data_IF_780419745676
#
_entry.id   IF_780419745676
#
_cell.length_a   1.000
_cell.length_b   1.000
_cell.length_c   1.000
_cell.angle_alpha   90.00
_cell.angle_beta   90.00
_cell.angle_gamma   90.00
#
_symmetry.space_group_name_H-M   'P 1'
#
loop_
_entity.id
_entity.type
_entity.pdbx_description
1 polymer ?
#
# COMPACT_ATOMS: atom_id res chain seq x y z
N UNK A 1 16.16 -10.40 -2.47
CA UNK A 1 16.78 -11.55 -1.32
C UNK A 1 18.41 -11.42 -1.37
N UNK A 2 17.95 -10.26 -0.71
CA UNK A 2 19.37 -9.51 -0.52
C UNK A 2 19.99 -10.37 0.93
N UNK A 3 19.13 -10.59 2.01
CA UNK A 3 19.07 -11.79 2.87
C UNK A 3 19.10 -12.89 2.78
N UNK A 4 19.96 -13.85 2.87
CA UNK A 4 19.83 -15.06 2.16
C UNK A 4 18.76 -16.50 3.17
N UNK A 5 18.48 -15.99 3.91
CA UNK A 5 17.50 -16.19 5.36
C UNK A 5 16.21 -16.69 4.86
N UNK A 6 15.77 -15.86 4.30
CA UNK A 6 13.89 -15.74 3.92
C UNK A 6 13.70 -16.63 2.44
N UNK A 7 12.68 -17.25 2.81
CA UNK A 7 11.71 -18.49 1.72
C UNK A 7 10.49 -16.79 1.31
N UNK A 8 10.52 -16.35 -0.14
CA UNK A 8 9.69 -15.84 -0.65
C UNK A 8 8.62 -16.35 -1.30
N UNK A 9 7.44 -16.17 -1.19
CA UNK A 9 6.32 -16.87 -1.97
C UNK A 9 5.49 -15.36 -2.80
N UNK A 10 5.55 -15.06 -3.75
CA UNK A 10 5.11 -14.26 -4.22
C UNK A 10 3.79 -14.39 -5.00
N UNK A 11 2.49 -13.79 -4.44
CA UNK A 11 1.49 -13.87 -5.45
C UNK A 11 1.11 -13.10 -5.97
N UNK A 12 0.62 -12.84 -7.08
CA UNK A 12 -0.26 -11.99 -7.86
C UNK A 12 -0.87 -12.78 -9.32
N UNK A 13 -2.30 -11.52 -9.30
CA UNK A 13 -2.83 -12.15 -10.40
C UNK A 13 -2.33 -11.47 -11.91
N UNK A 14 -1.35 -10.39 -12.03
CA UNK A 14 -0.97 -9.77 -13.17
C UNK A 14 -2.05 -8.55 -13.68
N UNK A 15 -2.83 -7.91 -13.24
CA UNK A 15 -4.28 -7.28 -13.02
C UNK A 15 -3.33 -5.83 -13.81
N UNK A 16 -2.43 -5.28 -12.68
CA UNK A 16 -1.29 -4.24 -12.93
C UNK A 16 0.04 -4.33 -13.21
N UNK A 17 0.43 -5.77 -12.95
CA UNK A 17 1.76 -6.10 -12.35
C UNK A 17 2.15 -6.92 -13.71
N UNK A 18 3.42 -7.29 -13.92
CA UNK A 18 4.08 -8.20 -15.05
C UNK A 18 5.09 -8.70 -14.90
N UNK A 19 4.91 -10.27 -15.06
CA UNK A 19 6.07 -11.66 -14.95
C UNK A 19 7.83 -11.16 -14.95
N UNK A 20 7.86 -10.17 -16.01
CA UNK A 20 9.10 -9.77 -16.26
C UNK A 20 9.77 -9.09 -15.12
N UNK A 21 8.77 -8.53 -14.22
CA UNK A 21 9.72 -7.47 -13.05
C UNK A 21 10.04 -8.84 -12.21
N UNK A 22 9.99 -9.66 -12.56
CA UNK A 22 10.26 -11.59 -11.09
C UNK A 22 10.95 -12.47 -12.10
N UNK A 23 11.38 -12.13 -13.57
CA UNK A 23 12.36 -13.47 -14.61
C UNK A 23 13.21 -14.04 -13.95
N UNK A 24 14.18 -12.73 -12.85
CA UNK A 24 15.67 -12.87 -12.45
C UNK A 24 15.26 -13.57 -11.19
N UNK A 25 14.40 -13.78 -10.32
CA UNK A 25 13.65 -15.20 -9.46
C UNK A 25 13.33 -16.04 -9.75
N UNK A 26 12.51 -16.11 -10.89
CA UNK A 26 12.09 -17.53 -11.59
C UNK A 26 13.29 -18.65 -11.32
N UNK A 27 12.72 -19.76 -10.84
CA UNK A 27 13.96 -21.09 -10.58
C UNK A 27 15.03 -21.09 -9.36
N UNK A 28 15.07 -19.93 -8.26
CA UNK A 28 15.58 -19.63 -6.97
C UNK A 28 15.01 -20.59 -6.19
N UNK A 29 15.93 -21.02 -5.16
CA UNK A 29 15.53 -22.64 -4.77
C UNK A 29 14.85 -22.12 -3.42
N UNK A 30 14.84 -20.71 -2.90
CA UNK A 30 13.92 -20.02 -2.19
C UNK A 30 12.75 -18.80 -2.65
N UNK A 31 12.34 -19.39 -3.67
CA UNK A 31 10.85 -18.32 -4.50
C UNK A 31 10.59 -18.76 -5.33
N UNK A 32 9.01 -18.61 -4.69
CA UNK A 32 8.10 -19.71 -5.10
C UNK A 32 7.16 -18.04 -5.51
N UNK A 33 6.30 -18.28 -6.95
CA UNK A 33 5.48 -17.49 -7.84
C UNK A 33 4.62 -18.08 -8.04
N UNK A 34 3.23 -17.69 -7.39
CA UNK A 34 2.17 -18.10 -7.48
C UNK A 34 0.93 -17.28 -8.57
N UNK A 35 0.39 -17.64 -9.15
CA UNK A 35 -0.40 -17.15 -10.17
C UNK A 35 -1.43 -16.59 -9.44
N UNK A 36 -2.36 -15.95 -8.30
CA UNK A 36 -3.72 -15.85 -7.61
C UNK A 36 -3.43 -14.63 -7.21
N UNK A 37 -5.51 -14.72 -7.19
CA UNK A 37 -6.47 -13.27 -7.03
C UNK A 37 -6.51 -13.37 -5.64
N UNK A 38 -5.80 -12.19 -3.99
CA UNK A 38 -6.26 -12.34 -3.76
C UNK A 38 -7.55 -12.64 -3.03
N UNK A 39 -8.77 -12.17 -3.77
CA UNK A 39 -9.81 -12.45 -3.51
C UNK A 39 -10.45 -13.59 -3.36
N UNK A 40 -9.26 -14.66 -3.58
CA UNK A 40 -9.40 -16.15 -3.59
C UNK A 40 -9.08 -16.81 -2.54
N UNK A 41 -9.36 -17.04 -1.45
CA UNK A 41 -8.44 -18.36 -0.63
C UNK A 41 -7.15 -18.83 -1.18
N UNK A 42 -5.85 -18.60 -0.24
CA UNK A 42 -4.60 -18.79 -0.49
C UNK A 42 -4.71 -19.66 0.82
N UNK A 43 -3.76 -20.98 0.72
CA UNK A 43 -4.08 -21.63 1.99
C UNK A 43 -2.08 -22.06 2.30
N UNK A 44 -1.67 -21.32 2.89
CA UNK A 44 0.00 -21.73 2.66
C UNK A 44 0.46 -20.82 4.45
N UNK A 45 1.00 -21.59 4.36
CA UNK A 45 2.13 -21.30 6.06
C UNK A 45 3.38 -19.69 5.47
N UNK A 46 3.04 -18.91 5.98
CA UNK A 46 3.58 -17.94 6.51
C UNK A 46 3.86 -17.23 7.72
N UNK A 47 5.35 -16.53 8.12
CA UNK A 47 4.99 -15.92 8.74
C UNK A 47 4.97 -14.41 9.05
N UNK A 48 5.20 -13.89 7.96
CA UNK A 48 4.48 -12.72 7.69
C UNK A 48 4.25 -12.36 6.24
N UNK A 49 3.13 -11.40 6.03
CA UNK A 49 2.58 -11.27 5.15
C UNK A 49 2.96 -9.64 4.52
N UNK A 50 3.69 -9.18 3.28
CA UNK A 50 3.51 -8.19 2.74
C UNK A 50 1.98 -7.89 2.23
N UNK A 51 0.90 -7.68 2.70
CA UNK A 51 -0.15 -6.87 1.61
C UNK A 51 0.03 -5.92 0.74
N UNK A 52 0.61 -5.80 -0.57
CA UNK A 52 0.80 -4.90 -1.14
C UNK A 52 -0.42 -4.05 -2.64
N UNK A 53 -1.16 -5.39 -2.77
CA UNK A 53 -2.26 -5.60 -3.63
C UNK A 53 -3.16 -4.33 -3.66
N UNK A 54 -3.36 -3.71 -4.52
CA UNK A 54 -4.52 -3.24 -5.25
C UNK A 54 -4.11 -1.93 -6.37
N UNK A 55 -4.91 -1.57 -7.34
CA UNK A 55 -4.64 -1.13 -8.12
C UNK A 55 -4.26 0.41 -7.81
N UNK A 56 -2.92 1.26 -7.86
CA UNK A 56 -2.72 2.22 -6.98
C UNK A 56 -3.28 3.44 -8.26
N UNK A 57 -3.17 3.00 -9.81
CA UNK A 57 -3.44 4.31 -10.68
C UNK A 57 -4.98 4.44 -10.72
N UNK A 58 -4.86 5.71 -10.85
CA UNK A 58 -6.76 6.46 -10.80
C UNK A 58 -7.00 5.58 -12.30
N UNK A 59 -6.74 5.47 -13.08
CA UNK A 59 -6.95 4.99 -14.05
C UNK A 59 -7.57 3.54 -14.04
N UNK A 60 -6.91 2.47 -13.47
CA UNK A 60 -6.94 1.30 -12.91
C UNK A 60 -8.20 1.01 -11.88
N UNK A 61 -7.95 1.71 -10.68
CA UNK A 61 -9.00 1.64 -9.70
C UNK A 61 -10.28 1.90 -10.17
N UNK A 62 -10.48 3.16 -10.96
CA UNK A 62 -11.68 3.82 -11.55
C UNK A 62 -12.02 2.72 -13.02
N UNK A 63 -11.41 1.61 -13.29
CA UNK A 63 -12.06 1.20 -14.55
C UNK A 63 -12.28 0.10 -14.10
N UNK A 64 -12.64 -0.87 -12.24
CA UNK A 64 -13.60 -1.50 -12.18
C UNK A 64 -13.49 -1.02 -10.93
N UNK A 65 -14.73 -0.17 -9.94
CA UNK A 65 -14.81 0.56 -8.66
C UNK A 65 -14.95 -0.94 -7.61
N UNK A 66 -15.86 -2.05 -8.38
CA UNK A 66 -16.65 -3.34 -7.42
C UNK A 66 -15.16 -4.61 -7.46
N UNK A 67 -13.98 -4.49 -8.38
CA UNK A 67 -13.26 -5.12 -8.20
C UNK A 67 -12.46 -4.36 -7.18
N UNK A 68 -12.08 -3.33 -7.69
CA UNK A 68 -11.05 -2.58 -6.47
C UNK A 68 -11.44 -2.52 -4.98
N UNK A 69 -12.83 -2.51 -4.44
CA UNK A 69 -12.73 -2.63 -2.85
C UNK A 69 -12.79 -3.96 -2.56
N UNK A 70 -13.37 -4.61 -3.74
CA UNK A 70 -13.64 -6.23 -2.99
C UNK A 70 -12.33 -6.70 -2.62
N UNK A 71 -10.75 -6.25 -3.60
CA UNK A 71 -9.56 -6.25 -3.18
C UNK A 71 -8.71 -6.19 -2.29
N UNK A 72 -9.16 -4.58 -1.81
CA UNK A 72 -8.85 -4.55 -0.65
C UNK A 72 -9.60 -4.99 0.60
N UNK A 73 -10.97 -5.21 0.38
CA UNK A 73 -11.75 -5.60 1.54
C UNK A 73 -11.64 -7.02 1.85
N UNK A 74 -12.08 -8.03 1.26
CA UNK A 74 -11.95 -9.53 0.57
C UNK A 74 -10.94 -10.15 1.07
N UNK A 75 -9.94 -9.61 -0.01
CA UNK A 75 -8.59 -9.51 0.18
C UNK A 75 -7.64 -9.62 1.32
N UNK A 76 -8.23 -8.85 1.92
CA UNK A 76 -7.50 -8.39 3.53
C UNK A 76 -8.01 -9.16 4.82
N UNK A 77 -8.99 -9.85 4.58
CA UNK A 77 -10.14 -10.67 5.10
C UNK A 77 -10.04 -12.30 5.30
N UNK A 78 -9.04 -12.43 4.13
CA UNK A 78 -8.38 -13.97 4.09
C UNK A 78 -7.31 -14.35 4.77
N UNK A 79 -6.30 -13.52 5.17
CA UNK A 79 -5.26 -13.63 5.74
C UNK A 79 -5.46 -13.61 7.60
N UNK A 80 -4.11 -14.18 7.87
CA UNK A 80 -3.68 -14.50 8.98
C UNK A 80 -1.82 -13.84 9.67
N UNK A 81 -1.88 -14.17 10.65
CA UNK A 81 -0.77 -13.69 10.94
C UNK A 81 -0.05 -12.67 11.09
N UNK A 82 1.11 -12.02 11.11
CA UNK A 82 1.87 -10.78 11.18
C UNK A 82 1.36 -10.07 9.83
N UNK A 83 0.76 -9.23 9.85
CA UNK A 83 0.61 -8.35 8.14
C UNK A 83 1.41 -7.22 8.31
N UNK A 84 2.29 -6.84 7.33
CA UNK A 84 2.37 -5.11 6.41
C UNK A 84 1.17 -4.93 5.77
N UNK A 85 -0.25 -3.77 6.29
CA UNK A 85 -1.23 -3.79 5.38
C UNK A 85 -0.49 -2.33 4.65
N UNK A 86 -0.33 -2.06 3.64
CA UNK A 86 -0.57 -1.20 2.58
C UNK A 86 -1.53 -0.40 2.69
N UNK A 87 -1.42 1.01 2.76
CA UNK A 87 -2.46 1.84 2.87
C UNK A 87 -2.04 3.22 2.26
N UNK A 88 -2.26 3.77 2.37
CA UNK A 88 -2.44 5.27 1.63
C UNK A 88 -2.46 6.72 1.78
N UNK A 89 -2.04 7.50 1.53
CA UNK A 89 -2.09 9.25 2.07
C UNK A 89 -3.17 9.81 1.49
N UNK A 90 -4.13 9.00 0.15
CA UNK A 90 -5.29 9.05 -0.05
C UNK A 90 -6.40 8.94 0.86
N UNK A 91 -6.24 7.98 1.85
CA UNK A 91 -7.06 8.01 3.47
C UNK A 91 -7.16 9.26 3.85
N UNK A 92 -6.12 10.13 3.61
CA UNK A 92 -6.74 11.93 3.97
C UNK A 92 -7.38 12.53 3.27
N UNK A 93 -7.30 12.06 1.54
CA UNK A 93 -7.99 12.78 0.76
C UNK A 93 -7.96 14.50 0.88
N UNK A 94 -8.85 15.56 1.01
CA UNK A 94 -8.23 16.65 0.66
C UNK A 94 -8.37 17.20 2.26
N UNK A 95 -7.67 17.42 2.68
CA UNK A 95 -7.05 17.29 4.43
C UNK A 95 -7.18 18.74 4.78
N UNK A 96 -7.75 19.43 5.84
CA UNK A 96 -7.98 20.52 6.23
C UNK A 96 -6.93 20.77 7.13
N UNK A 97 -5.58 20.01 7.62
CA UNK A 97 -4.17 20.51 8.06
C UNK A 97 -3.23 20.03 7.55
N UNK A 98 -2.16 20.62 7.56
CA UNK A 98 -1.02 20.87 6.96
C UNK A 98 0.37 20.17 7.93
N UNK A 99 0.89 19.74 8.46
CA UNK A 99 1.13 17.97 7.63
C UNK A 99 0.19 17.69 8.20
N UNK A 100 0.07 16.47 7.23
CA UNK A 100 -1.20 15.00 7.89
C UNK A 100 -0.43 14.09 9.16
N UNK A 101 -0.82 14.13 10.39
CA UNK A 101 -0.62 12.69 11.18
C UNK A 101 -1.17 12.10 11.16
N UNK A 102 -0.71 11.09 11.94
CA UNK A 102 -1.73 9.94 11.14
C UNK A 102 -3.14 9.69 12.28
N UNK A 103 -3.20 10.39 12.89
CA UNK A 103 -4.15 10.51 14.17
C UNK A 103 -5.47 11.58 13.34
N UNK A 104 -4.75 11.99 12.23
CA UNK A 104 -6.20 12.80 11.45
C UNK A 104 -7.13 11.96 10.79
N UNK A 105 -8.46 11.53 10.89
CA UNK A 105 -9.25 10.38 10.09
C UNK A 105 -9.53 10.65 8.43
N UNK A 106 -9.46 11.92 8.02
CA UNK A 106 -8.98 12.60 6.60
C UNK A 106 -9.73 13.44 6.75
N UNK A 107 -10.70 13.86 5.27
CA UNK A 107 -12.09 13.95 5.03
C UNK A 107 -12.13 14.31 3.83
N UNK A 108 -13.31 12.95 3.97
CA UNK A 108 -12.93 12.00 2.56
C UNK A 108 -14.49 11.79 1.97
N UNK A 109 -14.59 11.78 0.97
CA UNK A 109 -15.76 11.87 -0.08
C UNK A 109 -16.41 10.06 0.19
N UNK A 110 -17.54 9.51 1.18
CA UNK A 110 -17.53 8.20 1.14
C UNK A 110 -18.18 7.60 -0.18
N UNK A 111 -18.40 8.29 -0.93
CA UNK A 111 -19.52 8.21 -2.48
C UNK A 111 -19.12 8.64 -3.55
N UNK A 112 -17.83 9.39 -3.26
CA UNK A 112 -17.33 9.55 -4.75
C UNK A 112 -16.73 8.88 -5.76
N UNK A 113 -16.44 9.46 -6.48
CA UNK A 113 -15.81 8.31 -8.13
C UNK A 113 -14.34 7.73 -7.62
N UNK A 114 -13.66 8.13 -6.49
CA UNK A 114 -12.53 7.58 -5.50
C UNK A 114 -12.85 6.36 -4.33
N UNK A 115 -14.23 6.53 -3.93
CA UNK A 115 -14.21 6.27 -2.80
C UNK A 115 -14.09 4.54 -2.51
N UNK A 116 -13.98 3.87 -3.95
CA UNK A 116 -13.60 2.88 -3.92
C UNK A 116 -12.41 2.35 -4.05
N UNK A 117 -11.48 3.04 -3.75
CA UNK A 117 -9.98 2.74 -3.39
C UNK A 117 -9.45 3.88 -2.31
N UNK A 118 -10.19 4.78 -2.04
CA UNK A 118 -9.90 5.28 -0.89
C UNK A 118 -10.28 4.67 0.71
N UNK A 119 -11.95 4.16 0.28
CA UNK A 119 -12.25 3.53 1.80
C UNK A 119 -12.28 2.52 1.73
N UNK A 120 -11.89 1.70 0.57
CA UNK A 120 -11.29 0.37 0.56
C UNK A 120 -9.66 0.51 1.41
N UNK A 121 -8.99 0.86 1.11
CA UNK A 121 -7.82 1.38 1.44
C UNK A 121 -7.70 1.98 3.27
N UNK A 122 -8.92 2.60 3.80
CA UNK A 122 -9.11 2.98 4.74
C UNK A 122 -9.42 1.48 5.67
N UNK A 123 -10.33 0.68 5.54
CA UNK A 123 -10.33 -0.81 5.99
C UNK A 123 -9.37 -1.77 6.23
N UNK A 124 -9.51 -2.03 7.62
CA UNK A 124 -8.63 -2.76 8.32
C UNK A 124 -9.43 -4.07 8.69
N UNK A 125 -8.63 -5.12 8.98
CA UNK A 125 -9.24 -6.30 10.12
C UNK A 125 -8.87 -6.14 11.13
N UNK A 126 -9.61 -6.50 11.99
CA UNK A 126 -9.79 -6.81 13.17
C UNK A 126 -9.28 -8.11 13.90
N UNK A 127 -8.57 -8.07 14.63
CA UNK A 127 -8.24 -9.84 15.88
C UNK A 127 -6.88 -10.28 15.44
N UNK A 128 -6.26 -9.72 14.80
CA UNK A 128 -5.06 -10.27 13.83
C UNK A 128 -3.38 -9.10 14.26
N UNK A 129 -2.61 -9.23 14.15
CA UNK A 129 -1.51 -8.83 14.22
C UNK A 129 -0.97 -7.57 12.98
N UNK A 130 -1.33 -6.31 12.74
CA UNK A 130 -1.20 -5.54 11.78
C UNK A 130 -0.54 -4.49 11.84
N UNK A 131 0.02 -4.39 11.14
CA UNK A 131 1.16 -2.63 10.71
C UNK A 131 0.29 -2.04 9.52
N UNK A 132 0.71 -0.55 9.88
CA UNK A 132 -0.39 -0.19 8.28
C UNK A 132 0.15 0.86 8.49
N UNK A 133 0.60 1.13 6.83
CA UNK A 133 2.14 1.92 6.20
C UNK A 133 0.97 2.90 5.02
N UNK A 134 1.03 3.84 5.81
CA UNK A 134 0.23 5.02 4.68
C UNK A 134 1.07 5.72 4.15
N UNK A 135 1.14 5.03 2.37
CA UNK A 135 2.04 5.35 1.89
C UNK A 135 2.09 6.71 0.53
N UNK A 136 2.68 7.52 0.74
CA UNK A 136 2.85 8.51 -0.16
C UNK A 136 3.44 8.83 -1.43
N UNK A 137 3.40 9.72 -2.42
CA UNK A 137 3.55 9.05 -3.96
C UNK A 137 5.33 8.44 -3.42
N UNK A 138 5.76 7.42 -4.22
CA UNK A 138 6.17 6.60 -4.65
C UNK A 138 7.01 7.10 -5.76
N UNK A 139 8.03 6.96 -6.21
CA UNK A 139 8.95 6.54 -7.78
C UNK A 139 10.08 5.69 -7.97
N UNK A 140 10.48 5.40 -8.98
CA UNK A 140 11.74 4.25 -8.69
C UNK A 140 11.15 3.40 -10.30
N UNK A 141 12.04 2.75 -10.84
CA UNK A 141 12.55 1.48 -11.59
C UNK A 141 11.27 0.53 -11.98
N UNK A 142 10.88 0.44 -12.60
CA UNK A 142 9.81 -0.82 -13.05
C UNK A 142 8.00 0.18 -12.75
N UNK A 143 8.27 1.32 -12.32
CA UNK A 143 7.20 2.08 -12.26
C UNK A 143 6.44 1.68 -13.56
N UNK A 144 5.08 1.41 -13.50
CA UNK A 144 4.21 1.75 -15.05
C UNK A 144 4.21 3.31 -15.46
N UNK A 145 4.38 3.55 -16.64
CA UNK A 145 4.41 4.54 -17.64
C UNK A 145 3.08 4.95 -17.75
N UNK A 146 2.56 6.43 -18.24
CA UNK A 146 1.69 7.11 -17.86
C UNK A 146 0.59 6.35 -17.91
N UNK A 147 0.21 6.68 -16.32
CA UNK A 147 -0.71 6.11 -15.21
C UNK A 147 -1.24 7.23 -14.63
N UNK A 148 -1.24 8.20 -15.28
CA UNK A 148 -2.38 9.48 -14.52
C UNK A 148 -1.06 9.88 -13.35
N UNK A 149 0.19 9.81 -13.20
CA UNK A 149 0.61 10.26 -12.04
C UNK A 149 1.75 11.25 -12.45
N UNK A 150 2.29 12.27 -11.33
CA UNK A 150 3.31 13.39 -11.98
C UNK A 150 4.27 12.89 -12.25
N UNK A 151 4.97 11.93 -11.73
CA UNK A 151 6.37 10.73 -11.97
C UNK A 151 6.03 10.01 -13.30
N UNK A 152 5.03 9.51 -13.14
CA UNK A 152 4.47 8.18 -14.17
C UNK A 152 4.31 8.40 -15.85
N UNK A 153 3.83 10.15 -15.55
CA UNK A 153 3.82 11.19 -16.70
C UNK A 153 4.79 12.33 -17.50
N UNK A 154 5.54 12.39 -16.41
CA UNK A 154 6.41 13.50 -16.71
C UNK A 154 8.24 13.23 -17.16
N UNK A 155 7.99 11.51 -16.44
CA UNK A 155 9.39 10.84 -16.98
C UNK A 155 9.24 10.99 -18.31
N UNK A 156 8.14 9.89 -18.69
CA UNK A 156 8.35 9.27 -20.10
C UNK A 156 7.95 10.71 -21.24
N UNK A 157 7.18 12.12 -20.76
CA UNK A 157 7.20 12.80 -21.30
C UNK A 157 8.14 13.25 -22.13
N UNK A 158 9.62 13.73 -21.04
CA UNK A 158 10.41 14.19 -20.88
C UNK A 158 11.66 13.51 -21.72
N UNK A 159 11.56 12.34 -21.65
CA UNK A 159 12.24 11.00 -22.33
C UNK A 159 11.87 11.62 -24.05
N UNK A 160 10.88 11.26 -24.00
CA UNK A 160 10.01 11.22 -25.53
C UNK A 160 10.51 12.63 -25.81
N UNK A 161 10.67 13.74 -25.65
CA UNK A 161 10.79 15.00 -25.61
C UNK A 161 9.16 15.55 -26.36
N UNK A 162 8.28 15.15 -25.38
CA UNK A 162 6.97 15.41 -25.52
C UNK A 162 6.58 16.97 -24.55
N UNK A 163 5.62 17.68 -24.54
CA UNK A 163 5.43 18.88 -23.56
C UNK A 163 5.01 18.40 -22.20
N UNK A 164 5.49 18.80 -21.60
CA UNK A 164 5.02 18.06 -19.91
C UNK A 164 3.34 18.91 -19.62
N UNK A 165 2.50 18.03 -19.34
CA UNK A 165 1.09 17.77 -19.11
C UNK A 165 1.26 18.63 -17.59
N UNK A 166 0.95 19.52 -17.34
CA UNK A 166 0.60 20.51 -16.01
C UNK A 166 -0.92 20.49 -15.58
N UNK A 167 -1.18 19.87 -14.94
CA UNK A 167 -3.04 20.06 -14.32
C UNK A 167 -3.00 21.78 -13.92
N UNK A 168 -3.74 22.65 -14.15
CA UNK A 168 -4.08 24.03 -13.91
C UNK A 168 -4.14 23.66 -12.49
N UNK A 169 -4.04 24.48 -11.84
CA UNK A 169 -3.08 25.81 -11.56
C UNK A 169 -1.78 25.46 -11.87
N UNK A 170 -1.28 24.50 -11.34
CA UNK A 170 0.11 24.04 -11.55
C UNK A 170 1.24 23.95 -10.27
N UNK A 171 0.37 24.94 -9.06
CA UNK A 171 0.80 25.36 -7.76
C UNK A 171 0.23 24.23 -7.10
N UNK A 172 0.08 22.91 -7.13
CA UNK A 172 -0.20 21.96 -6.03
C UNK A 172 1.06 21.21 -5.70
N UNK A 173 1.36 21.33 -4.46
CA UNK A 173 2.34 20.20 -3.73
C UNK A 173 2.35 18.94 -3.59
N UNK A 174 3.60 17.98 -3.64
CA UNK A 174 3.51 17.27 -3.65
C UNK A 174 4.82 16.41 -3.33
N UNK A 175 5.31 15.89 -1.66
CA UNK A 175 6.31 15.13 -1.52
C UNK A 175 6.49 13.61 -2.32
N UNK A 176 7.74 13.16 -2.85
CA UNK A 176 8.22 12.15 -3.45
C UNK A 176 9.00 11.04 -2.64
N UNK A 177 8.98 10.04 -2.67
CA UNK A 177 9.53 8.85 -1.71
C UNK A 177 10.59 7.76 -2.82
N UNK A 178 11.71 7.55 -2.93
CA UNK A 178 12.35 6.86 -3.61
C UNK A 178 11.81 5.61 -3.51
N UNK A 179 11.89 4.54 -4.31
CA UNK A 179 11.74 2.93 -4.35
C UNK A 179 12.36 2.23 -3.27
N UNK A 180 13.86 2.37 -3.38
CA UNK A 180 14.62 1.86 -2.41
C UNK A 180 14.34 2.17 -1.13
N UNK A 181 14.60 3.40 -0.99
CA UNK A 181 13.99 4.01 0.55
C UNK A 181 12.69 3.43 1.47
N UNK A 182 11.79 3.55 0.35
CA UNK A 182 10.17 3.40 0.78
C UNK A 182 10.64 1.88 1.21
N UNK A 183 10.58 1.02 0.61
CA UNK A 183 11.09 -0.50 0.21
C UNK A 183 11.51 -0.96 1.65
N UNK A 184 12.99 -0.38 1.74
CA UNK A 184 14.03 -0.47 3.53
C UNK A 184 12.68 -0.07 4.35
N UNK A 185 12.09 1.02 4.45
CA UNK A 185 11.60 1.16 5.70
C UNK A 185 10.19 0.05 6.09
N UNK A 186 9.56 -0.21 4.80
CA UNK A 186 8.73 -0.91 5.12
C UNK A 186 9.15 -2.83 5.76
N UNK A 187 10.35 -3.29 4.88
CA UNK A 187 11.12 -4.31 5.95
C UNK A 187 11.52 -4.23 7.62
N UNK A 188 11.68 -2.82 7.66
CA UNK A 188 11.94 -2.74 9.40
C UNK A 188 10.74 -2.44 10.28
N UNK A 189 10.05 -1.96 9.20
CA UNK A 189 8.42 -1.46 10.11
C UNK A 189 8.03 -2.94 9.98
N UNK A 190 8.04 -4.17 9.59
CA UNK A 190 7.57 -5.39 9.83
C UNK A 190 8.54 -6.05 10.73
N UNK A 191 10.05 -5.97 11.01
CA UNK A 191 10.63 -6.58 11.73
C UNK A 191 11.21 -5.95 12.95
N UNK A 192 10.47 -4.80 13.48
CA UNK A 192 10.43 -4.75 14.58
C UNK A 192 9.55 -5.21 15.14
N UNK A 193 9.86 -5.62 16.66
CA UNK A 193 8.54 -6.45 17.99
C UNK A 193 8.04 -4.67 17.49
N UNK A 194 6.17 -4.60 17.60
CA UNK A 194 5.94 -3.82 18.30
C UNK A 194 5.44 -4.15 19.69
N UNK A 195 6.30 -3.80 20.34
CA UNK A 195 5.84 -3.63 21.77
C UNK A 195 4.36 -2.90 21.37
N UNK A 196 3.38 -3.05 21.85
CA UNK A 196 2.21 -2.68 21.94
C UNK A 196 2.45 -1.20 22.58
N UNK A 197 2.67 -0.26 22.08
CA UNK A 197 2.34 1.35 22.70
C UNK A 197 0.63 1.44 22.92
N UNK A 198 0.35 0.67 23.73
CA UNK A 198 -0.92 0.31 24.38
C UNK A 198 -1.00 -0.19 25.41
N UNK A 199 -0.27 0.57 26.22
CA UNK A 199 -0.51 0.30 27.84
C UNK A 199 -0.01 1.56 28.44
N UNK A 200 -0.48 3.13 28.12
CA UNK A 200 -0.04 3.92 28.95
C UNK A 200 -1.43 4.40 28.82
N UNK A 201 -2.67 4.50 28.10
CA UNK A 201 -3.78 4.43 28.52
C UNK A 201 -4.50 3.81 29.48
N UNK A 202 -4.31 2.57 29.48
CA UNK A 202 -4.72 1.52 30.44
C UNK A 202 -4.36 1.99 32.14
N UNK A 203 -3.23 2.33 32.22
CA UNK A 203 -2.46 2.48 33.26
C UNK A 203 -2.95 4.03 34.16
N UNK A 204 -3.31 5.17 32.98
CA UNK A 204 -4.36 5.95 33.32
C UNK A 204 -5.37 5.97 33.93
N UNK A 205 -6.00 4.89 33.22
CA UNK A 205 -7.90 4.98 33.47
C UNK A 205 -8.01 3.77 35.03
N UNK A 206 -7.30 3.46 35.15
CA UNK A 206 -7.10 2.95 36.83
C UNK A 206 -6.64 3.43 37.75
N UNK A 207 -5.79 4.93 37.48
CA UNK A 207 -5.42 5.90 38.33
C UNK A 207 -6.59 6.60 38.52
N UNK A 208 -7.92 6.53 37.96
CA UNK A 208 -8.61 7.50 38.30
C UNK A 208 -10.10 6.96 38.64
N UNK A 209 -9.90 5.26 38.89
CA UNK A 209 -10.85 4.46 40.16
C UNK A 209 -10.90 4.92 41.99
N UNK A 210 -9.90 5.13 41.89
CA UNK A 210 -8.49 5.37 43.07
C UNK A 210 -8.76 6.20 43.67
N UNK A 211 -9.09 7.56 43.25
CA UNK A 211 -9.72 9.03 43.48
C UNK A 211 -11.28 8.99 44.13
#
# INVERSE_FOLDING_TARGET
MENEKNEVIFADNYVTGSKENLEKWIGHPRFELIRHDVREPLLIEVDRIYHLVCPASPIFYKYNPVKTIQTNVIGTLSMSGVILLTSTSEVYVDPLIHPQPESYWGNVNPIGVRSCYDEGKASVQHGIEIRIARIFNTYGPRMNIDVGRVGSNFIPQALRGDALTIQKPGTQTRSFCYLSTWWKEMILALSTLVTQVGSQWWNWLRRLRRL
#
